data_IF_447030604035
#
_entry.id   IF_447030604035
#
_cell.length_a   1.000
_cell.length_b   1.000
_cell.length_c   1.000
_cell.angle_alpha   90.00
_cell.angle_beta   90.00
_cell.angle_gamma   90.00
#
_symmetry.space_group_name_H-M   'P 1'
#
loop_
_entity.id
_entity.type
_entity.pdbx_description
1 polymer ?
#
# COMPACT_ATOMS: atom_id res chain seq x y z
N UNK A 1 -1.99 -12.16 -5.33
CA UNK A 1 -2.63 -11.35 -6.57
C UNK A 1 -2.52 -11.57 -7.49
N UNK A 2 -3.32 -10.83 -8.18
CA UNK A 2 -3.41 -10.98 -10.18
C UNK A 2 -2.17 -10.40 -10.63
N UNK A 3 -1.57 -9.45 -9.80
CA UNK A 3 -0.19 -8.87 -10.41
C UNK A 3 0.78 -9.54 -9.75
N UNK A 4 2.09 -10.24 -10.09
CA UNK A 4 3.39 -10.21 -9.66
C UNK A 4 3.84 -9.07 -8.83
N UNK A 5 3.57 -7.54 -9.27
CA UNK A 5 4.36 -6.40 -8.26
C UNK A 5 3.66 -6.06 -7.22
N UNK A 6 2.48 -6.58 -6.96
CA UNK A 6 1.29 -6.24 -6.07
C UNK A 6 0.99 -7.50 -4.68
N UNK A 7 1.29 -7.14 -3.79
CA UNK A 7 0.68 -7.81 -2.53
C UNK A 7 0.20 -7.57 -1.88
N UNK A 8 -1.17 -7.80 -2.08
CA UNK A 8 -2.61 -7.71 -1.06
C UNK A 8 -2.52 -8.00 0.66
N UNK A 9 -3.01 -7.40 1.26
CA UNK A 9 -3.07 -7.94 2.62
C UNK A 9 -3.06 -9.60 2.78
N UNK A 10 -1.96 -9.78 4.00
CA UNK A 10 -2.68 -11.27 4.23
C UNK A 10 -3.89 -12.26 4.61
N UNK A 11 -4.36 -13.08 3.98
CA UNK A 11 -5.74 -13.78 4.72
C UNK A 11 -5.13 -14.37 5.62
N UNK A 12 -6.42 -13.70 6.66
CA UNK A 12 -6.27 -13.77 8.12
C UNK A 12 -6.98 -15.42 8.59
N UNK A 13 -6.42 -16.22 9.65
CA UNK A 13 -7.23 -16.90 10.31
C UNK A 13 -8.80 -16.65 10.83
N UNK A 14 -9.26 -17.78 11.10
CA UNK A 14 -10.61 -17.34 11.39
C UNK A 14 -11.03 -16.90 12.40
N UNK A 15 -10.01 -17.63 13.60
CA UNK A 15 -9.86 -16.63 14.85
C UNK A 15 -9.49 -15.18 14.86
N UNK A 16 -9.03 -14.71 13.59
CA UNK A 16 -8.42 -13.37 13.74
C UNK A 16 -9.56 -12.37 12.87
N UNK A 17 -9.86 -11.29 13.58
CA UNK A 17 -11.06 -10.08 13.11
C UNK A 17 -9.87 -8.74 12.95
N UNK A 18 -9.68 -8.51 11.96
CA UNK A 18 -9.54 -7.00 11.44
C UNK A 18 -10.08 -6.01 12.07
N UNK A 19 -9.77 -4.99 12.32
CA UNK A 19 -10.79 -4.15 12.55
C UNK A 19 -10.90 -3.27 11.25
N UNK A 20 -9.98 -3.49 9.90
CA UNK A 20 -10.07 -2.41 9.01
C UNK A 20 -9.50 -1.33 9.04
N UNK A 21 -8.84 -0.87 9.67
CA UNK A 21 -8.65 0.50 9.91
C UNK A 21 -7.79 1.00 8.65
N UNK A 22 -6.90 0.38 7.95
CA UNK A 22 -6.45 0.62 6.65
C UNK A 22 -6.43 -0.18 5.91
N UNK A 23 -6.68 -0.17 4.42
CA UNK A 23 -5.69 -1.15 3.30
C UNK A 23 -4.93 -1.10 2.86
N UNK A 24 -4.08 -1.50 3.21
CA UNK A 24 -2.32 -1.61 2.87
C UNK A 24 -1.87 -2.80 2.18
N UNK A 25 -1.13 -2.16 0.72
CA UNK A 25 -0.79 -3.05 -0.36
C UNK A 25 0.85 -2.91 -0.38
N UNK A 26 1.54 -4.13 -0.73
CA UNK A 26 3.03 -3.80 -1.07
C UNK A 26 3.36 -3.48 -2.41
N UNK A 27 4.12 -2.82 -3.22
CA UNK A 27 4.43 -2.59 -4.09
C UNK A 27 5.78 -3.12 -4.62
N UNK A 28 6.15 -4.20 -5.13
CA UNK A 28 7.40 -4.48 -5.58
C UNK A 28 8.23 -3.67 -6.67
N UNK A 29 9.31 -3.80 -6.89
CA UNK A 29 10.42 -3.48 -7.63
C UNK A 29 10.41 -1.84 -8.18
N UNK A 30 10.44 -1.21 -6.79
CA UNK A 30 10.56 -0.29 -6.34
C UNK A 30 9.82 1.13 -7.01
N UNK A 31 8.42 0.43 -7.35
CA UNK A 31 7.04 1.18 -7.89
C UNK A 31 6.60 1.85 -7.22
N UNK A 32 6.47 2.05 -5.88
CA UNK A 32 5.52 2.44 -5.20
C UNK A 32 5.08 3.60 -4.75
N UNK A 33 6.36 4.63 -5.48
CA UNK A 33 6.29 6.08 -5.54
C UNK A 33 5.41 6.49 -6.88
N UNK A 34 6.07 5.68 -7.96
CA UNK A 34 5.14 5.81 -9.28
C UNK A 34 3.73 5.87 -9.43
N UNK A 35 3.66 4.42 -8.43
CA UNK A 35 2.07 4.14 -8.24
C UNK A 35 1.59 5.21 -7.85
N UNK A 36 2.04 5.83 -6.17
CA UNK A 36 1.27 6.54 -5.65
C UNK A 36 1.37 7.81 -6.36
N UNK A 37 1.77 8.19 -7.03
CA UNK A 37 1.48 9.27 -7.97
C UNK A 37 0.72 9.52 -9.30
N UNK A 38 0.93 8.19 -10.05
CA UNK A 38 -0.39 7.49 -10.69
C UNK A 38 -1.45 7.80 -10.65
N UNK A 39 -1.63 7.36 -9.13
CA UNK A 39 -3.33 7.13 -8.48
C UNK A 39 -3.46 8.49 -8.01
N UNK A 40 -2.82 9.19 -7.92
CA UNK A 40 -3.06 10.68 -7.18
C UNK A 40 -3.36 11.71 -8.67
N UNK A 41 -2.56 11.56 -9.55
CA UNK A 41 -3.23 11.71 -10.75
C UNK A 41 -4.46 11.80 -11.39
N UNK A 42 -4.80 10.54 -10.96
CA UNK A 42 -6.47 9.52 -11.54
C UNK A 42 -7.37 10.11 -10.43
N UNK A 43 -7.21 10.69 -9.44
CA UNK A 43 -7.79 11.16 -8.13
C UNK A 43 -8.24 10.77 -6.91
N UNK A 44 -7.32 9.28 -6.92
CA UNK A 44 -7.31 8.53 -6.07
C UNK A 44 -6.03 8.52 -5.30
N UNK A 45 -6.34 9.12 -3.69
CA UNK A 45 -5.62 9.96 -2.72
C UNK A 45 -5.21 8.84 -2.16
N UNK A 46 -3.73 8.23 -1.72
CA UNK A 46 -3.10 7.06 -0.75
C UNK A 46 -2.62 7.97 0.10
N UNK A 47 -2.07 6.66 1.08
CA UNK A 47 -1.64 7.48 2.42
C UNK A 47 -0.09 6.42 2.46
N UNK A 48 1.24 6.64 3.34
CA UNK A 48 1.79 6.51 3.68
C UNK A 48 1.72 5.97 5.17
N UNK A 49 1.59 5.04 5.75
CA UNK A 49 1.56 4.60 7.54
C UNK A 49 2.38 3.35 7.68
N UNK A 50 3.73 3.49 8.84
CA UNK A 50 4.24 4.81 9.17
C UNK A 50 5.02 4.82 8.82
N UNK A 51 6.02 6.05 9.39
CA UNK A 51 7.39 6.29 8.98
C UNK A 51 8.18 5.37 10.19
N UNK A 52 9.00 4.44 9.59
CA UNK A 52 9.85 3.47 10.74
C UNK A 52 10.74 4.21 11.64
N UNK A 53 10.13 3.40 13.34
CA UNK A 53 10.73 4.09 14.51
C UNK A 53 12.53 3.99 14.55
N UNK A 54 12.95 3.00 13.79
CA UNK A 54 14.23 3.02 13.58
C UNK A 54 15.23 4.17 12.64
N UNK A 55 14.04 4.84 11.75
CA UNK A 55 14.76 6.37 11.15
C UNK A 55 14.20 7.47 11.88
N UNK A 56 13.81 7.33 12.87
CA UNK A 56 13.54 8.46 13.56
C UNK A 56 15.04 8.79 14.55
N UNK A 57 15.47 9.99 14.13
CA UNK A 57 16.63 10.68 14.58
C UNK A 57 16.55 10.38 16.40
N UNK A 58 15.35 10.97 16.73
CA UNK A 58 15.10 10.93 18.41
C UNK A 58 15.22 10.04 19.06
N UNK A 59 15.29 8.80 18.34
CA UNK A 59 15.48 7.29 19.09
C UNK A 59 16.67 6.79 19.08
N UNK A 60 17.88 7.59 18.53
CA UNK A 60 19.00 6.73 18.48
C UNK A 60 19.11 5.47 18.39
N UNK A 61 18.02 4.78 17.44
CA UNK A 61 18.15 3.54 17.13
C UNK A 61 19.20 2.79 16.29
N UNK A 62 20.44 2.21 16.32
CA UNK A 62 21.01 1.76 15.41
C UNK A 62 20.82 -0.04 14.70
N UNK A 63 21.54 -0.42 14.20
CA UNK A 63 21.02 -1.50 13.64
C UNK A 63 20.12 -1.74 12.21
N UNK A 64 20.25 -3.09 12.02
CA UNK A 64 19.55 -3.71 10.50
C UNK A 64 18.71 -3.95 10.99
N UNK A 65 17.57 -3.13 9.95
CA UNK A 65 15.90 -3.88 10.37
C UNK A 65 15.35 -4.02 9.09
N UNK A 66 15.81 -4.86 8.13
CA UNK A 66 15.06 -5.23 6.84
C UNK A 66 13.75 -5.76 6.41
N UNK A 67 12.81 -5.96 7.67
CA UNK A 67 11.60 -6.21 6.88
C UNK A 67 10.92 -5.04 7.48
N UNK A 68 11.59 -4.02 8.37
CA UNK A 68 10.70 -2.39 8.84
C UNK A 68 11.13 -1.45 7.22
N UNK A 69 12.36 -1.65 6.92
CA UNK A 69 12.57 -1.29 5.53
C UNK A 69 11.33 -1.43 4.19
N UNK A 70 11.95 -2.99 4.58
CA UNK A 70 10.94 -3.07 3.42
C UNK A 70 9.85 -2.66 3.12
N UNK A 71 8.94 -3.14 4.67
CA UNK A 71 7.40 -2.73 4.94
C UNK A 71 7.56 -1.28 4.40
N UNK A 72 8.21 -0.17 5.13
CA UNK A 72 7.99 1.42 5.20
C UNK A 72 8.60 1.47 3.42
N UNK A 73 9.32 1.17 2.60
CA UNK A 73 9.45 1.29 1.24
C UNK A 73 8.67 0.72 0.40
N UNK A 74 7.93 -0.33 0.74
CA UNK A 74 6.94 -0.79 -0.44
C UNK A 74 5.50 -0.20 -0.05
N UNK A 75 5.40 -0.01 1.08
CA UNK A 75 3.88 -0.14 1.49
C UNK A 75 3.32 1.00 0.87
N UNK A 76 1.85 1.11 1.06
CA UNK A 76 1.37 1.84 0.46
C UNK A 76 -0.61 1.52 1.22
N UNK A 77 -1.29 2.43 1.79
CA UNK A 77 -2.22 2.57 2.09
C UNK A 77 -3.70 3.37 1.22
N UNK A 78 -4.33 1.99 0.20
CA UNK A 78 -5.35 2.58 -0.34
C UNK A 78 -6.67 3.58 0.33
N UNK A 79 -7.61 4.10 -0.28
CA UNK A 79 -8.42 4.61 0.14
C UNK A 79 -9.80 3.89 0.19
N UNK A 80 -9.99 3.02 1.29
CA UNK A 80 -11.31 2.16 1.33
C UNK A 80 -11.12 2.16 2.58
N UNK A 81 -13.32 2.55 2.79
CA UNK A 81 -13.56 2.97 3.46
C UNK A 81 -15.24 2.82 3.81
N UNK A 82 -15.97 2.68 4.97
CA UNK A 82 -16.84 2.36 4.92
C UNK A 82 -18.33 3.42 3.67
N UNK A 83 -18.12 4.32 3.26
CA UNK A 83 -18.57 5.42 2.40
C UNK A 83 -18.10 5.29 1.14
N UNK A 84 -17.17 4.45 0.98
CA UNK A 84 -16.67 4.15 -0.51
C UNK A 84 -17.59 3.03 -1.14
N UNK A 85 -18.23 3.72 -2.39
CA UNK A 85 -19.06 3.23 -3.18
C UNK A 85 -18.29 2.00 -4.00
N UNK A 86 -19.46 1.34 -4.35
CA UNK A 86 -19.06 0.04 -5.90
C UNK A 86 -18.36 0.67 -7.03
N UNK A 87 -18.91 1.87 -7.42
CA UNK A 87 -18.55 2.22 -8.52
C UNK A 87 -17.34 3.04 -8.20
N UNK A 88 -17.17 3.49 -7.25
CA UNK A 88 -15.22 4.16 -6.60
C UNK A 88 -14.86 2.90 -6.49
N UNK A 89 -15.13 1.55 -5.90
CA UNK A 89 -14.04 0.66 -6.04
C UNK A 89 -13.64 0.14 -7.23
N UNK A 90 -14.82 0.21 -8.35
CA UNK A 90 -14.48 -0.39 -9.79
C UNK A 90 -13.56 0.32 -10.48
N UNK A 91 -13.83 1.43 -10.42
CA UNK A 91 -12.88 2.80 -10.54
C UNK A 91 -11.44 2.42 -10.17
N UNK A 92 -11.22 2.37 -8.84
CA UNK A 92 -9.76 1.94 -8.12
C UNK A 92 -9.27 1.08 -9.07
N UNK A 93 -9.89 0.18 -9.11
CA UNK A 93 -9.66 -1.44 -9.47
C UNK A 93 -9.14 -1.61 -11.05
N UNK A 94 -9.69 -0.36 -11.78
CA UNK A 94 -9.51 0.06 -13.37
C UNK A 94 -8.34 0.55 -13.53
N UNK A 95 -7.91 1.65 -12.75
CA UNK A 95 -6.76 2.24 -12.78
C UNK A 95 -5.60 1.55 -12.39
N UNK A 96 -5.74 0.36 -11.22
CA UNK A 96 -4.74 -0.30 -11.04
C UNK A 96 -4.47 -1.23 -12.19
N UNK A 97 -5.53 -2.10 -12.96
CA UNK A 97 -5.25 -2.50 -14.16
C UNK A 97 -4.43 -1.69 -14.89
N UNK A 98 -4.98 -0.22 -15.09
CA UNK A 98 -4.18 0.49 -16.52
C UNK A 98 -3.00 1.26 -15.64
N UNK A 99 -2.41 0.93 -14.85
CA UNK A 99 -0.82 1.79 -13.96
C UNK A 99 -0.34 0.17 -14.43
N UNK A 100 -1.05 -1.40 -14.18
CA UNK A 100 0.28 -2.47 -14.97
C UNK A 100 0.03 -2.44 -16.30
N UNK A 101 -0.56 -1.99 -17.22
CA UNK A 101 -0.11 -1.99 -18.52
C UNK A 101 0.49 -1.01 -19.17
N UNK A 102 0.86 0.25 -18.62
CA UNK A 102 1.59 1.63 -18.56
C UNK A 102 3.13 0.82 -18.15
N UNK A 103 3.27 0.27 -17.06
CA UNK A 103 4.78 0.50 -15.96
C UNK A 103 4.94 -0.81 -15.81
N UNK A 104 4.31 -2.42 -15.96
CA UNK A 104 4.46 -2.96 -15.92
C UNK A 104 4.61 -4.10 -16.92
#
# INVERSE_FOLDING_TARGET
AIFSWLDLPPVLPEYVQTSYYFYHVQIKNGKRDLFAKFLRENGIYTTYRYYPLHRVPGYGVTGNFPNADYAADNTLNLPIHQSISQEELEYIAEKIKKFDMLYC
#
